data_IF_456857138880
#
_entry.id   IF_456857138880
#
_cell.length_a   1.000
_cell.length_b   1.000
_cell.length_c   1.000
_cell.angle_alpha   90.00
_cell.angle_beta   90.00
_cell.angle_gamma   90.00
#
_symmetry.space_group_name_H-M   'P 1'
#
loop_
_entity.id
_entity.type
_entity.pdbx_description
1 polymer ?
#
# COMPACT_ATOMS: atom_id res chain seq x y z
N UNK A 1 -1.79 11.23 -18.03
CA UNK A 1 -1.73 12.18 -17.04
C UNK A 1 -1.33 10.90 -15.65
N UNK A 2 -0.33 11.11 -14.91
CA UNK A 2 0.08 10.11 -13.96
C UNK A 2 -1.10 10.45 -13.22
N UNK A 3 -1.74 8.60 -12.70
CA UNK A 3 -2.30 8.57 -12.02
C UNK A 3 -1.55 8.18 -10.20
N UNK A 4 -2.07 8.42 -9.31
CA UNK A 4 -1.90 8.42 -8.02
C UNK A 4 -2.77 7.42 -7.22
N UNK A 5 -2.33 6.31 -6.33
CA UNK A 5 -2.83 5.32 -6.00
C UNK A 5 -2.63 5.49 -4.63
N UNK A 6 -3.60 5.62 -3.50
CA UNK A 6 -3.55 5.72 -1.73
C UNK A 6 -3.80 4.77 -1.35
N UNK A 7 -3.46 3.71 -0.80
CA UNK A 7 -3.95 2.45 0.16
C UNK A 7 -3.13 2.74 1.64
N UNK A 8 -4.39 2.59 2.51
CA UNK A 8 -3.96 2.71 4.22
C UNK A 8 -4.13 1.16 4.21
N UNK A 9 -2.93 0.90 4.83
CA UNK A 9 -3.12 -0.82 5.83
C UNK A 9 -3.20 -0.68 7.26
N UNK A 10 -2.56 0.47 7.94
CA UNK A 10 -2.71 0.57 9.14
C UNK A 10 -3.72 -0.21 10.22
N UNK A 11 -4.62 -0.18 9.55
CA UNK A 11 -5.69 -1.31 10.51
C UNK A 11 -6.01 -2.34 10.29
N UNK A 12 -5.98 -2.93 8.69
CA UNK A 12 -5.56 -4.31 8.70
C UNK A 12 -4.36 -4.86 9.21
N UNK A 13 -3.42 -4.06 9.97
CA UNK A 13 -1.85 -4.70 10.38
C UNK A 13 -2.58 -4.49 11.73
N UNK A 14 -3.44 -3.88 12.16
CA UNK A 14 -3.50 -3.33 13.53
C UNK A 14 -4.09 -4.28 13.87
N UNK A 15 -5.54 -5.22 13.14
CA UNK A 15 -6.37 -5.87 13.47
C UNK A 15 -5.51 -7.62 13.09
N UNK A 16 -3.63 -7.71 12.91
CA UNK A 16 -3.55 -8.94 12.41
C UNK A 16 -4.09 -8.91 11.31
N UNK A 17 -4.46 -8.66 10.32
CA UNK A 17 -4.98 -8.99 8.75
C UNK A 17 -3.46 -8.74 8.08
N UNK A 18 -3.60 -9.64 7.04
CA UNK A 18 -2.37 -9.82 5.87
C UNK A 18 -2.93 -8.68 4.63
N UNK A 19 -2.16 -7.44 4.21
CA UNK A 19 -2.90 -6.84 3.57
C UNK A 19 -2.13 -7.12 2.22
N UNK A 20 -1.59 -8.25 2.27
CA UNK A 20 -0.81 -8.00 0.67
C UNK A 20 -1.86 -8.33 -0.22
N UNK A 21 -2.82 -8.87 -0.63
CA UNK A 21 -3.71 -9.20 -1.25
C UNK A 21 -4.77 -7.45 -1.32
N UNK A 22 -4.48 -7.07 -0.42
CA UNK A 22 -5.12 -5.79 -0.81
C UNK A 22 -4.43 -4.63 -1.30
N UNK A 23 -2.96 -4.55 -1.61
CA UNK A 23 -1.98 -4.19 -2.47
C UNK A 23 -1.66 -4.45 -3.58
N UNK A 24 -1.98 -5.69 -3.94
CA UNK A 24 -1.67 -6.07 -5.17
C UNK A 24 -2.57 -5.77 -5.85
N UNK A 25 -4.28 -5.53 -5.14
CA UNK A 25 -5.26 -5.13 -6.24
C UNK A 25 -5.09 -3.87 -6.48
N UNK A 26 -4.43 -2.94 -5.29
CA UNK A 26 -4.42 -1.73 -5.64
C UNK A 26 -3.51 -0.98 -7.02
N UNK A 27 -2.06 -2.03 -7.12
CA UNK A 27 -1.55 -1.60 -7.92
C UNK A 27 -1.63 -2.52 -9.10
N UNK A 28 -2.71 -3.23 -9.33
CA UNK A 28 -3.36 -3.68 -10.69
C UNK A 28 -3.84 -2.30 -11.64
N UNK A 29 -3.89 -1.53 -10.80
CA UNK A 29 -4.55 -0.47 -11.42
C UNK A 29 -3.63 0.73 -11.87
N UNK A 30 -2.71 0.51 -11.79
CA UNK A 30 -1.00 1.27 -12.32
C UNK A 30 -0.45 0.97 -13.65
N UNK A 31 -0.90 1.39 -14.46
CA UNK A 31 -0.83 1.16 -15.87
C UNK A 31 0.14 1.73 -16.68
N UNK A 32 1.04 2.91 -16.18
CA UNK A 32 1.71 3.56 -16.84
C UNK A 32 3.18 3.87 -16.09
N UNK A 33 3.61 4.22 -17.01
CA UNK A 33 5.43 5.37 -16.59
C UNK A 33 4.89 6.34 -15.77
N UNK A 34 5.38 6.57 -14.35
CA UNK A 34 5.05 7.82 -14.22
C UNK A 34 3.80 7.72 -13.44
N UNK A 35 2.71 6.59 -12.78
CA UNK A 35 1.79 6.67 -12.18
C UNK A 35 2.64 6.37 -10.39
N UNK A 36 1.96 6.76 -9.73
CA UNK A 36 2.48 6.51 -8.41
C UNK A 36 1.61 6.28 -6.98
N UNK A 37 2.08 5.00 -6.37
CA UNK A 37 1.52 4.44 -5.45
C UNK A 37 2.22 4.86 -3.93
N UNK A 38 0.77 5.31 -3.26
CA UNK A 38 1.26 5.62 -1.94
C UNK A 38 1.02 4.78 -1.02
N UNK A 39 1.81 4.00 -0.07
CA UNK A 39 1.15 2.98 0.61
C UNK A 39 1.68 3.65 2.36
N UNK A 40 0.59 3.62 3.24
CA UNK A 40 0.30 4.22 4.37
C UNK A 40 0.26 2.97 5.31
N UNK A 41 1.48 2.51 5.86
CA UNK A 41 2.01 1.60 7.15
C UNK A 41 2.63 1.92 8.46
N UNK A 42 2.02 1.11 9.16
CA UNK A 42 3.08 1.93 10.57
C UNK A 42 4.35 1.36 10.55
N UNK A 43 5.12 2.43 10.57
CA UNK A 43 6.72 2.56 10.88
C UNK A 43 7.18 1.73 12.17
N UNK A 44 7.08 0.37 11.81
CA UNK A 44 7.88 -0.52 12.90
C UNK A 44 9.09 -0.62 12.77
N UNK A 45 10.05 0.15 13.68
CA UNK A 45 11.92 0.05 13.46
C UNK A 45 11.53 -0.90 14.41
N UNK A 46 12.03 -1.52 13.87
CA UNK A 46 12.67 -3.46 14.79
C UNK A 46 14.49 -2.51 14.76
N UNK A 47 14.65 -1.86 16.08
CA UNK A 47 15.78 -2.59 15.78
C UNK A 47 16.30 -3.42 15.90
N UNK A 48 17.22 -3.91 15.51
CA UNK A 48 17.81 -5.29 14.55
C UNK A 48 18.70 -5.35 16.12
#
# INVERSE_FOLDING_TARGET
>A
MSKVVELDVREDLKNKQEPFQKIMKAIESLDSTGDTFILHAPLNQHHY
#
